data_IF_634280870448
#
_entry.id   IF_634280870448
#
_cell.length_a   1.000
_cell.length_b   1.000
_cell.length_c   1.000
_cell.angle_alpha   90.00
_cell.angle_beta   90.00
_cell.angle_gamma   90.00
#
_symmetry.space_group_name_H-M   'P 1'
#
loop_
_entity.id
_entity.type
_entity.pdbx_description
1 polymer ?
#
# COMPACT_ATOMS: atom_id res chain seq x y z
N UNK A 1 72.35 10.19 -17.77
CA UNK A 1 70.60 10.78 -18.11
C UNK A 1 69.33 9.23 -18.05
N UNK A 2 69.41 8.46 -16.55
CA UNK A 2 68.62 7.68 -16.64
C UNK A 2 67.48 7.72 -17.22
N UNK A 3 66.62 6.64 -17.82
CA UNK A 3 65.63 6.55 -18.88
C UNK A 3 63.93 6.73 -17.96
N UNK A 4 64.40 8.07 -17.57
CA UNK A 4 62.68 8.12 -16.45
C UNK A 4 61.39 7.84 -17.17
N UNK A 5 61.45 8.21 -18.84
CA UNK A 5 60.61 8.10 -19.82
C UNK A 5 59.58 6.53 -19.85
N UNK A 6 60.86 5.54 -20.14
CA UNK A 6 60.56 4.16 -20.08
C UNK A 6 59.95 3.58 -18.60
N UNK A 7 60.62 3.68 -17.19
CA UNK A 7 59.70 3.30 -16.20
C UNK A 7 58.43 3.97 -16.29
N UNK A 8 58.08 4.92 -16.24
CA UNK A 8 56.55 5.52 -15.90
C UNK A 8 55.47 4.81 -17.25
N UNK A 9 55.78 4.29 -18.25
CA UNK A 9 55.26 3.82 -19.21
C UNK A 9 55.00 2.43 -18.65
N UNK A 10 56.25 1.63 -18.01
CA UNK A 10 56.35 0.33 -17.62
C UNK A 10 55.23 0.22 -16.41
N UNK A 11 55.32 1.14 -15.39
CA UNK A 11 54.47 1.11 -14.24
C UNK A 11 52.91 1.87 -14.90
N UNK A 12 52.59 2.94 -15.67
CA UNK A 12 51.26 2.62 -16.57
C UNK A 12 50.62 1.14 -17.07
N UNK A 13 51.53 0.58 -17.71
CA UNK A 13 51.28 -0.91 -18.43
C UNK A 13 50.63 -1.86 -17.10
N UNK A 14 51.49 -1.57 -16.07
CA UNK A 14 51.47 -2.82 -15.11
C UNK A 14 49.94 -2.39 -13.87
N UNK A 15 49.67 -0.76 -13.96
CA UNK A 15 48.48 -0.73 -13.15
C UNK A 15 47.77 -0.74 -14.11
N UNK A 16 47.26 -0.28 -15.37
CA UNK A 16 46.04 -1.07 -16.50
C UNK A 16 46.09 -2.59 -16.27
N UNK A 17 47.32 -3.51 -15.89
CA UNK A 17 47.18 -5.11 -15.85
C UNK A 17 46.58 -5.49 -14.72
N UNK A 18 47.02 -4.86 -13.07
CA UNK A 18 46.29 -5.16 -12.36
C UNK A 18 44.96 -4.65 -12.43
N UNK A 19 44.61 -3.16 -12.63
CA UNK A 19 42.99 -3.22 -13.26
C UNK A 19 41.86 -4.18 -14.11
N UNK A 20 42.55 -4.33 -14.70
CA UNK A 20 42.34 -5.73 -15.85
C UNK A 20 42.08 -6.94 -14.96
N UNK A 21 42.97 -6.85 -14.27
CA UNK A 21 43.11 -8.84 -13.15
C UNK A 21 41.90 -8.52 -12.37
N UNK A 22 41.83 -7.20 -11.61
CA UNK A 22 40.80 -6.96 -10.37
C UNK A 22 39.62 -6.54 -10.84
N UNK A 23 39.12 -6.06 -12.38
CA UNK A 23 38.03 -6.05 -13.07
C UNK A 23 37.84 -7.95 -13.13
N UNK A 24 38.68 -8.69 -13.82
CA UNK A 24 38.18 -9.81 -14.49
C UNK A 24 37.93 -11.00 -13.12
N UNK A 25 38.62 -10.32 -11.92
CA UNK A 25 38.38 -10.98 -10.66
C UNK A 25 37.21 -10.76 -9.99
N UNK A 26 36.68 -9.47 -9.91
CA UNK A 26 35.39 -8.77 -9.47
C UNK A 26 33.89 -9.81 -10.37
N UNK A 27 34.08 -9.79 -12.29
CA UNK A 27 33.04 -10.61 -12.79
C UNK A 27 33.47 -11.88 -12.50
N UNK A 28 34.19 -12.30 -12.09
CA UNK A 28 34.81 -13.71 -11.63
C UNK A 28 34.19 -14.31 -9.95
N UNK A 29 34.16 -13.25 -9.02
CA UNK A 29 33.88 -13.39 -8.12
C UNK A 29 32.36 -13.32 -7.84
N UNK A 30 31.80 -12.79 -8.88
CA UNK A 30 30.22 -12.68 -8.70
C UNK A 30 29.37 -13.78 -9.04
N UNK A 31 30.11 -14.49 -10.02
CA UNK A 31 29.89 -16.09 -10.52
C UNK A 31 30.04 -17.20 -9.24
N UNK A 32 30.73 -16.55 -8.24
CA UNK A 32 30.92 -17.66 -7.17
C UNK A 32 30.20 -17.34 -5.94
N UNK A 33 29.16 -16.48 -5.85
CA UNK A 33 28.74 -15.85 -4.51
C UNK A 33 27.96 -16.88 -4.36
N UNK A 34 27.50 -17.33 -3.26
CA UNK A 34 26.37 -18.59 -3.12
C UNK A 34 25.04 -18.26 -2.80
N UNK A 35 23.91 -18.53 -4.03
CA UNK A 35 23.00 -18.01 -3.18
C UNK A 35 22.18 -19.14 -2.64
N UNK A 36 22.59 -20.46 -2.69
CA UNK A 36 22.41 -21.52 -1.46
C UNK A 36 22.95 -22.57 -1.60
N UNK A 37 23.48 -23.32 -0.10
CA UNK A 37 24.32 -24.72 -0.59
C UNK A 37 23.21 -25.56 0.22
N UNK A 38 23.54 -27.05 -1.08
CA UNK A 38 22.18 -28.06 -0.68
C UNK A 38 23.30 -29.10 -0.49
N UNK A 39 23.93 -29.49 0.54
CA UNK A 39 24.64 -30.58 0.65
C UNK A 39 26.20 -30.29 0.36
N UNK A 40 26.47 -30.82 -0.52
CA UNK A 40 28.00 -30.73 -1.56
C UNK A 40 27.68 -29.69 -2.78
N UNK A 41 26.53 -29.33 -3.22
CA UNK A 41 25.82 -28.69 -4.38
C UNK A 41 25.69 -26.87 -4.19
N UNK A 42 26.60 -26.34 -4.20
CA UNK A 42 26.43 -24.69 -4.36
C UNK A 42 25.42 -24.64 -5.39
N UNK A 43 24.28 -24.03 -4.91
CA UNK A 43 23.83 -22.84 -6.24
C UNK A 43 23.82 -21.53 -6.34
N UNK A 44 24.99 -21.42 -7.38
CA UNK A 44 25.33 -19.61 -7.81
C UNK A 44 24.31 -18.58 -7.49
N UNK A 45 24.47 -17.30 -6.96
CA UNK A 45 23.62 -15.95 -7.77
C UNK A 45 23.49 -15.71 -8.90
N UNK A 46 24.55 -16.11 -9.95
CA UNK A 46 24.11 -16.03 -11.37
C UNK A 46 23.02 -17.31 -11.88
N UNK A 47 23.30 -18.69 -11.51
CA UNK A 47 22.16 -19.61 -11.59
C UNK A 47 20.91 -19.08 -11.46
N UNK A 48 20.68 -18.55 -10.43
CA UNK A 48 19.35 -18.39 -9.41
C UNK A 48 18.98 -17.12 -10.08
N UNK A 49 19.41 -15.96 -10.66
CA UNK A 49 19.37 -14.72 -11.39
C UNK A 49 19.08 -14.98 -13.06
N UNK A 50 19.91 -15.85 -13.60
CA UNK A 50 19.54 -16.19 -14.56
C UNK A 50 18.35 -17.17 -14.86
N UNK A 51 17.59 -17.78 -13.84
CA UNK A 51 16.42 -18.57 -13.81
C UNK A 51 15.36 -17.67 -13.70
N UNK A 52 15.71 -16.63 -13.03
CA UNK A 52 14.65 -15.21 -12.99
C UNK A 52 14.63 -14.77 -14.12
N UNK A 53 15.51 -14.76 -14.40
CA UNK A 53 15.56 -13.62 -15.78
C UNK A 53 14.82 -14.56 -17.08
N UNK A 54 15.40 -16.02 -16.94
CA UNK A 54 14.24 -17.06 -17.96
C UNK A 54 12.54 -17.15 -18.10
N UNK A 55 12.47 -17.10 -16.97
CA UNK A 55 11.26 -17.12 -16.33
C UNK A 55 10.36 -16.17 -15.90
N UNK A 56 10.78 -15.01 -15.64
CA UNK A 56 10.14 -13.79 -15.08
C UNK A 56 10.84 -12.68 -16.01
N UNK A 57 11.54 -12.35 -16.85
CA UNK A 57 12.56 -11.21 -16.82
C UNK A 57 11.79 -10.65 -18.63
N UNK A 58 11.30 -11.54 -18.96
CA UNK A 58 10.02 -10.48 -20.26
C UNK A 58 9.11 -9.76 -19.62
N UNK A 59 8.65 -10.29 -18.47
CA UNK A 59 7.28 -9.42 -17.72
C UNK A 59 8.13 -8.08 -17.18
N UNK A 60 8.85 -8.89 -16.54
CA UNK A 60 9.45 -7.65 -15.17
C UNK A 60 9.99 -6.62 -16.48
N UNK A 61 10.89 -7.24 -17.35
CA UNK A 61 11.48 -5.60 -18.21
C UNK A 61 10.14 -4.41 -19.03
N UNK A 62 9.16 -5.57 -19.22
CA UNK A 62 7.96 -4.62 -19.53
C UNK A 62 7.52 -4.11 -18.84
N UNK A 63 7.58 -4.18 -17.60
CA UNK A 63 6.74 -3.37 -16.47
C UNK A 63 7.15 -2.09 -16.18
N UNK A 64 8.53 -2.50 -16.14
CA UNK A 64 9.68 -1.56 -15.82
C UNK A 64 9.98 -0.63 -17.31
N UNK A 65 9.86 -1.22 -18.06
CA UNK A 65 9.51 -0.06 -19.79
C UNK A 65 8.39 0.54 -19.36
N UNK A 66 7.24 -0.01 -19.16
CA UNK A 66 6.05 0.73 -19.35
C UNK A 66 5.91 1.56 -18.29
N UNK A 67 6.55 1.77 -17.12
CA UNK A 67 6.81 2.84 -16.12
C UNK A 67 7.32 3.55 -16.28
N UNK A 68 8.72 3.56 -16.85
CA UNK A 68 9.37 4.97 -17.37
C UNK A 68 8.60 5.42 -18.15
N UNK A 69 8.33 4.80 -19.23
CA UNK A 69 7.25 5.32 -20.61
C UNK A 69 6.28 6.32 -20.18
N UNK A 70 5.53 6.12 -18.86
CA UNK A 70 4.16 6.80 -18.30
C UNK A 70 4.92 7.82 -17.41
N UNK A 71 6.19 7.95 -16.92
CA UNK A 71 6.83 8.69 -16.32
C UNK A 71 7.34 10.17 -17.27
N UNK A 72 7.78 9.32 -18.30
CA UNK A 72 8.64 10.28 -18.90
C UNK A 72 7.06 10.87 -19.60
N UNK A 73 6.41 10.40 -20.33
CA UNK A 73 5.61 11.18 -20.97
C UNK A 73 4.49 11.91 -20.12
N UNK A 74 4.40 11.29 -19.16
CA UNK A 74 3.63 12.09 -18.18
C UNK A 74 4.79 13.57 -17.76
N UNK A 75 6.07 13.71 -17.80
CA UNK A 75 6.67 14.97 -17.28
C UNK A 75 6.30 15.98 -19.05
N UNK A 76 6.63 15.08 -19.89
CA UNK A 76 6.61 15.58 -21.22
C UNK A 76 5.36 16.55 -21.63
N UNK A 77 4.45 16.36 -20.48
CA UNK A 77 2.86 16.81 -21.32
C UNK A 77 2.70 17.71 -19.71
N UNK A 78 3.57 17.38 -19.15
CA UNK A 78 3.31 18.57 -18.02
C UNK A 78 2.23 18.07 -16.88
N UNK A 79 2.04 16.79 -16.28
CA UNK A 79 1.36 15.73 -16.03
C UNK A 79 1.35 15.67 -14.84
N UNK A 80 1.12 16.05 -13.64
CA UNK A 80 1.93 15.50 -12.58
C UNK A 80 0.79 14.63 -11.50
N UNK A 81 1.11 14.12 -10.83
CA UNK A 81 -0.29 13.69 -9.77
C UNK A 81 -0.41 14.10 -8.24
N UNK A 82 -1.74 14.35 -8.55
CA UNK A 82 -2.13 15.41 -7.64
C UNK A 82 -1.97 14.89 -6.30
N UNK A 83 -1.20 15.10 -5.25
CA UNK A 83 -0.93 15.12 -3.63
C UNK A 83 -2.19 14.63 -2.98
N UNK A 84 -3.26 15.04 -3.25
CA UNK A 84 -4.13 14.80 -2.55
C UNK A 84 -5.15 13.28 -2.79
N UNK A 85 -4.83 13.09 -4.10
CA UNK A 85 -5.21 11.55 -4.66
C UNK A 85 -4.41 10.90 -4.16
N UNK A 86 -3.23 10.99 -4.22
CA UNK A 86 -1.98 9.56 -4.22
C UNK A 86 -2.00 9.50 -2.69
N UNK A 87 -2.34 10.14 -1.73
CA UNK A 87 -2.88 10.52 -0.06
C UNK A 87 -4.06 9.51 0.02
N UNK A 88 -5.00 9.96 -0.64
CA UNK A 88 -6.38 9.20 -0.37
C UNK A 88 -6.63 7.83 -1.03
N UNK A 89 -5.75 7.29 -2.12
CA UNK A 89 -4.99 5.93 -2.62
C UNK A 89 -4.73 5.19 -1.31
N UNK A 90 -3.59 6.05 -1.04
CA UNK A 90 -2.45 5.58 0.27
C UNK A 90 -3.02 4.67 1.35
N UNK A 91 -4.04 5.93 1.76
CA UNK A 91 -5.27 5.38 2.87
C UNK A 91 -6.18 4.46 3.20
N UNK A 92 -6.78 4.35 1.81
CA UNK A 92 -7.35 3.52 1.38
C UNK A 92 -6.68 2.11 1.36
N UNK A 93 -5.96 1.82 0.92
CA UNK A 93 -4.70 0.76 0.88
C UNK A 93 -4.69 0.54 2.64
N UNK A 94 -4.06 1.30 3.30
CA UNK A 94 -3.86 1.38 4.89
C UNK A 94 -4.98 0.77 5.27
N UNK A 95 -5.72 1.17 5.88
CA UNK A 95 -7.58 1.09 5.95
C UNK A 95 -8.08 -0.32 5.40
N UNK A 96 -7.13 -1.04 4.15
CA UNK A 96 -7.62 -2.12 4.33
C UNK A 96 -6.54 -3.42 4.64
N UNK A 97 -5.54 -2.88 4.70
CA UNK A 97 -4.68 -3.55 5.58
C UNK A 97 -4.92 -3.55 7.48
N UNK A 98 -5.89 -2.78 7.76
CA UNK A 98 -6.27 -2.88 8.92
C UNK A 98 -5.42 -2.07 9.98
N UNK A 99 -4.39 -1.61 9.45
CA UNK A 99 -3.52 -0.92 10.15
C UNK A 99 -3.04 0.41 10.78
N UNK A 100 -3.21 0.40 12.16
CA UNK A 100 -3.54 1.60 12.70
C UNK A 100 -2.43 2.89 12.84
N UNK A 101 -1.39 2.39 12.49
CA UNK A 101 -0.16 3.34 12.38
C UNK A 101 0.55 3.03 11.09
N UNK A 102 1.36 4.35 10.93
CA UNK A 102 1.92 3.84 9.29
C UNK A 102 3.45 2.80 9.40
N UNK A 103 3.92 2.60 11.19
CA UNK A 103 4.89 1.25 11.07
C UNK A 103 4.01 0.22 11.01
N UNK A 104 2.77 -0.20 11.56
CA UNK A 104 1.87 -1.02 11.76
C UNK A 104 1.88 -1.18 9.83
N UNK A 105 1.55 -0.41 9.42
CA UNK A 105 1.17 -0.38 7.84
C UNK A 105 2.28 -0.97 6.79
N UNK A 106 3.73 0.11 7.44
CA UNK A 106 4.97 -0.77 6.71
C UNK A 106 5.02 -1.97 7.30
N UNK A 107 5.15 -2.71 8.16
CA UNK A 107 5.21 -4.22 9.02
C UNK A 107 4.24 -4.79 7.70
N UNK A 108 3.16 -4.54 8.09
CA UNK A 108 2.27 -5.57 7.29
C UNK A 108 2.46 -5.47 5.93
N UNK A 109 2.97 -4.57 4.85
CA UNK A 109 2.85 -4.33 3.94
C UNK A 109 4.36 -4.78 3.16
N UNK A 110 5.29 -4.89 3.90
CA UNK A 110 6.34 -5.99 4.21
C UNK A 110 6.46 -7.70 4.13
N UNK A 111 5.71 -7.74 5.03
CA UNK A 111 5.31 -9.28 5.53
C UNK A 111 4.25 -9.78 3.97
N UNK A 112 3.34 -9.16 3.73
CA UNK A 112 1.97 -9.53 2.96
C UNK A 112 2.40 -9.32 1.22
N UNK A 113 3.22 -8.29 0.89
CA UNK A 113 3.30 -7.82 0.08
C UNK A 113 4.65 -7.68 -0.42
N UNK A 114 5.68 -7.90 0.37
CA UNK A 114 7.06 -7.85 0.07
C UNK A 114 7.97 -6.31 -0.59
N UNK A 115 6.84 -5.82 -0.01
CA UNK A 115 7.26 -4.21 -0.63
C UNK A 115 7.53 -2.58 0.46
N UNK A 116 7.79 -1.75 0.09
CA UNK A 116 7.89 -0.47 0.47
C UNK A 116 6.60 0.18 0.51
N UNK A 117 6.60 1.43 1.76
CA UNK A 117 5.55 2.19 1.17
C UNK A 117 6.41 3.40 0.30
N UNK A 118 7.26 3.46 0.33
CA UNK A 118 7.51 4.26 -1.07
C UNK A 118 7.43 3.31 -2.60
N UNK A 119 7.96 2.19 -2.54
CA UNK A 119 7.64 1.79 -3.75
C UNK A 119 5.92 1.62 -4.05
N UNK A 120 5.30 1.26 -2.84
CA UNK A 120 3.14 1.41 -2.87
C UNK A 120 3.41 2.94 -3.64
N UNK A 121 4.21 3.72 -3.01
CA UNK A 121 3.32 4.81 -3.91
C UNK A 121 4.36 5.45 -5.33
N UNK A 122 5.06 4.60 -5.35
CA UNK A 122 5.77 4.88 -6.92
C UNK A 122 4.34 3.97 -7.90
N UNK A 123 4.12 2.99 -7.20
CA UNK A 123 3.13 2.70 -8.09
C UNK A 123 1.82 3.13 -8.37
N UNK A 124 0.93 3.35 -7.18
CA UNK A 124 -0.21 4.53 -6.72
C UNK A 124 0.50 5.68 -8.13
N UNK A 125 1.52 6.22 -8.01
CA UNK A 125 1.88 6.83 -8.79
C UNK A 125 1.75 6.88 -10.72
N UNK A 126 2.38 5.38 -10.74
CA UNK A 126 1.80 5.10 -11.82
C UNK A 126 0.77 4.72 -12.96
N UNK A 127 -0.07 4.22 -11.60
CA UNK A 127 -1.46 4.09 -12.04
C UNK A 127 -2.23 5.45 -12.11
N UNK A 128 -1.98 6.64 -11.39
CA UNK A 128 -2.83 7.45 -11.69
C UNK A 128 -2.31 8.11 -12.71
N UNK A 129 -0.91 8.03 -13.33
CA UNK A 129 -0.09 8.76 -14.38
C UNK A 129 -0.83 8.49 -15.60
N UNK A 130 -0.94 6.87 -15.83
CA UNK A 130 -1.50 5.78 -16.81
C UNK A 130 -2.79 6.09 -16.91
N UNK A 131 -3.74 6.16 -15.81
CA UNK A 131 -5.21 6.41 -15.98
C UNK A 131 -5.39 8.12 -16.38
N UNK A 132 -4.67 8.75 -16.37
CA UNK A 132 -4.53 10.36 -16.64
C UNK A 132 -4.15 10.67 -18.30
N UNK A 133 -3.03 9.78 -19.24
CA UNK A 133 -2.20 9.67 -19.83
C UNK A 133 -3.29 9.05 -21.16
N UNK A 134 -3.95 7.97 -20.41
CA UNK A 134 -4.70 7.15 -21.33
C UNK A 134 -6.53 8.26 -21.62
N UNK A 135 -6.42 9.02 -20.86
CA UNK A 135 -7.88 9.37 -20.97
C UNK A 135 -8.05 10.91 -21.26
N UNK A 136 -6.56 11.47 -21.54
CA UNK A 136 -6.00 13.31 -21.68
C UNK A 136 -7.22 13.55 -22.95
N UNK A 137 -7.34 13.03 -23.90
CA UNK A 137 -8.15 13.47 -25.25
C UNK A 137 -9.68 13.04 -25.14
N UNK A 138 -9.72 12.27 -23.92
CA UNK A 138 -11.44 12.37 -23.93
C UNK A 138 -12.16 13.18 -23.22
N UNK A 139 -13.47 13.19 -23.74
CA UNK A 139 -14.51 14.33 -23.00
C UNK A 139 -15.65 13.59 -22.46
N UNK A 140 -15.96 13.61 -21.06
CA UNK A 140 -16.92 13.21 -21.00
C UNK A 140 -18.16 14.25 -20.53
N UNK A 141 -19.12 14.46 -20.77
CA UNK A 141 -20.14 15.43 -20.66
C UNK A 141 -20.85 15.37 -19.43
N UNK A 142 -20.90 16.32 -18.52
CA UNK A 142 -21.53 16.66 -17.24
C UNK A 142 -22.83 15.64 -17.49
N UNK A 143 -23.82 15.98 -18.06
CA UNK A 143 -24.60 15.30 -17.91
C UNK A 143 -24.89 13.79 -18.10
N UNK A 144 -23.35 13.05 -18.23
CA UNK A 144 -23.27 11.83 -18.14
C UNK A 144 -22.82 11.35 -17.34
N UNK A 145 -21.88 12.11 -16.70
CA UNK A 145 -21.38 12.06 -14.89
C UNK A 145 -23.07 12.02 -13.95
N UNK A 146 -23.96 12.97 -14.38
CA UNK A 146 -24.78 13.60 -13.57
C UNK A 146 -25.82 11.79 -13.57
N UNK A 147 -25.76 11.30 -14.50
CA UNK A 147 -26.66 10.19 -15.00
C UNK A 147 -26.10 8.77 -14.28
N UNK A 148 -25.14 8.86 -14.66
CA UNK A 148 -23.97 8.19 -13.66
C UNK A 148 -23.93 7.87 -12.27
N UNK A 149 -24.45 9.32 -11.40
CA UNK A 149 -24.37 9.22 -10.04
C UNK A 149 -25.41 9.10 -9.47
N UNK A 150 -26.69 9.70 -10.39
CA UNK A 150 -28.02 9.51 -9.85
C UNK A 150 -27.96 7.75 -9.94
N UNK A 151 -27.49 6.93 -10.93
CA UNK A 151 -28.00 5.57 -10.56
C UNK A 151 -27.27 4.61 -10.27
N UNK A 152 -26.18 5.35 -9.35
CA UNK A 152 -25.22 4.33 -8.54
C UNK A 152 -25.31 4.98 -7.08
N UNK A 153 -26.44 6.38 -6.54
CA UNK A 153 -26.40 6.88 -5.04
C UNK A 153 -25.83 6.52 -4.15
N UNK A 154 -26.32 5.12 -3.97
CA UNK A 154 -25.40 4.01 -2.80
C UNK A 154 -24.00 4.22 -2.92
N UNK A 155 -23.42 4.18 -3.71
CA UNK A 155 -22.14 3.86 -3.86
C UNK A 155 -20.95 5.28 -3.17
N UNK A 156 -21.66 6.32 -3.54
CA UNK A 156 -21.43 7.87 -3.03
C UNK A 156 -21.79 7.80 -1.12
N UNK A 157 -22.87 6.94 -0.65
CA UNK A 157 -23.12 6.98 0.40
C UNK A 157 -21.67 6.46 1.14
N UNK A 158 -21.02 7.20 2.37
CA UNK A 158 -19.99 7.36 3.35
C UNK A 158 -20.60 6.46 4.13
N UNK A 159 -20.86 4.84 4.83
CA UNK A 159 -21.17 4.46 5.62
C UNK A 159 -20.99 5.67 7.31
N UNK A 160 -21.66 5.70 8.05
CA UNK A 160 -21.21 5.60 9.33
C UNK A 160 -20.41 5.43 10.12
N UNK A 161 -19.49 5.92 10.34
CA UNK A 161 -17.82 5.17 11.05
C UNK A 161 -17.48 5.66 12.23
N UNK A 162 -17.19 4.54 13.17
CA UNK A 162 -17.04 4.98 14.36
C UNK A 162 -15.13 4.19 14.79
N UNK A 163 -14.75 5.04 16.10
CA UNK A 163 -13.62 4.38 16.48
C UNK A 163 -13.52 3.89 17.75
N UNK A 164 -13.88 2.77 17.79
CA UNK A 164 -14.49 2.01 19.37
C UNK A 164 -12.62 1.58 20.04
N UNK A 165 -13.00 1.39 21.20
CA UNK A 165 -12.16 0.99 22.28
C UNK A 165 -13.16 -0.10 22.84
N UNK A 166 -12.19 -0.95 23.16
CA UNK A 166 -12.93 -2.22 23.79
C UNK A 166 -12.04 -2.63 25.35
N UNK A 167 -12.78 -3.01 26.04
CA UNK A 167 -12.16 -3.98 26.78
C UNK A 167 -12.91 -5.52 27.03
N UNK A 168 -12.66 -6.74 26.77
CA UNK A 168 -12.64 -7.81 26.86
C UNK A 168 -12.70 -8.50 28.18
N UNK A 169 -14.25 -8.62 29.00
CA UNK A 169 -13.46 -9.95 29.99
C UNK A 169 -14.47 -11.35 30.50
N UNK A 170 -13.70 -12.26 31.05
CA UNK A 170 -14.42 -13.80 30.88
C UNK A 170 -15.41 -13.89 32.05
N UNK A 171 -15.73 -12.59 32.71
CA UNK A 171 -16.84 -12.67 33.53
C UNK A 171 -17.76 -11.58 33.77
N UNK A 172 -18.96 -11.20 33.80
CA UNK A 172 -19.84 -10.06 34.61
C UNK A 172 -19.00 -9.95 35.55
N UNK A 173 -18.87 -10.34 36.62
CA UNK A 173 -18.12 -10.08 38.10
C UNK A 173 -16.79 -9.13 37.44
N UNK A 174 -16.06 -9.72 36.70
CA UNK A 174 -15.13 -8.82 36.00
C UNK A 174 -15.80 -7.36 35.39
N UNK A 175 -16.28 -7.50 34.73
CA UNK A 175 -17.01 -6.53 33.83
C UNK A 175 -17.61 -5.32 34.87
N UNK A 176 -18.28 -5.54 35.96
CA UNK A 176 -18.45 -4.59 37.11
C UNK A 176 -17.69 -3.94 37.60
N UNK A 177 -16.48 -4.94 37.75
CA UNK A 177 -15.61 -4.25 38.28
C UNK A 177 -14.73 -3.08 37.33
N UNK A 178 -14.65 -3.40 36.12
CA UNK A 178 -14.12 -2.72 34.97
C UNK A 178 -15.23 -1.32 35.39
N UNK A 179 -16.27 -1.28 35.16
CA UNK A 179 -17.46 -0.52 35.15
C UNK A 179 -17.56 0.42 36.34
N UNK A 180 -16.72 -0.18 37.73
CA UNK A 180 -17.07 0.80 38.62
C UNK A 180 -15.57 1.02 38.63
N UNK A 181 -14.68 1.03 38.38
CA UNK A 181 -13.23 1.80 37.98
C UNK A 181 -13.44 2.45 37.25
N UNK A 182 -13.95 2.71 35.99
CA UNK A 182 -14.29 3.77 35.17
C UNK A 182 -14.99 4.95 35.84
N UNK A 183 -16.25 4.16 36.32
CA UNK A 183 -17.15 5.34 37.31
C UNK A 183 -16.42 6.56 38.32
N UNK A 184 -14.84 5.79 38.89
CA UNK A 184 -14.31 6.15 39.67
C UNK A 184 -13.15 7.10 39.32
N UNK A 185 -13.08 7.33 37.84
CA UNK A 185 -12.38 7.88 36.94
C UNK A 185 -10.83 7.64 36.30
N UNK A 186 -10.92 6.26 36.63
CA UNK A 186 -9.37 5.14 35.88
C UNK A 186 -9.88 5.40 34.31
N UNK A 187 -8.81 5.30 33.65
CA UNK A 187 -8.21 5.71 32.04
C UNK A 187 -8.85 4.57 31.33
N UNK A 188 -9.64 4.20 30.50
CA UNK A 188 -10.17 3.34 30.04
C UNK A 188 -8.94 2.74 28.64
N UNK A 189 -8.01 3.50 28.62
CA UNK A 189 -6.82 2.83 27.85
C UNK A 189 -6.31 1.76 29.01
N UNK A 190 -5.72 2.62 30.37
CA UNK A 190 -4.74 1.44 31.07
C UNK A 190 -5.62 0.17 31.81
N UNK A 191 -7.19 0.43 32.05
CA UNK A 191 -7.76 -0.88 31.91
C UNK A 191 -7.58 -1.77 31.27
N UNK A 192 -8.20 -1.60 29.57
CA UNK A 192 -7.50 -2.10 28.75
C UNK A 192 -6.36 -3.08 28.85
N UNK A 193 -5.19 -2.08 28.89
CA UNK A 193 -3.64 -2.95 28.95
C UNK A 193 -4.00 -3.71 30.04
N UNK A 194 -4.59 -3.44 31.24
CA UNK A 194 -4.29 -4.79 32.66
C UNK A 194 -5.27 -5.75 32.59
N UNK A 195 -6.46 -5.48 31.76
CA UNK A 195 -7.52 -6.47 32.36
C UNK A 195 -7.97 -6.81 30.84
N UNK A 196 -7.84 -6.59 29.96
CA UNK A 196 -8.68 -7.23 29.02
C UNK A 196 -7.93 -8.26 28.34
N UNK A 197 -8.88 -9.27 28.15
CA UNK A 197 -8.10 -10.70 27.70
C UNK A 197 -8.56 -10.71 26.12
N UNK A 198 -8.28 -9.33 25.39
CA UNK A 198 -8.18 -9.11 23.99
C UNK A 198 -6.86 -8.98 23.68
N UNK A 199 -5.98 -9.71 23.51
CA UNK A 199 -4.71 -9.77 23.20
C UNK A 199 -4.09 -8.71 22.16
N UNK A 200 -5.22 -8.77 21.15
CA UNK A 200 -4.61 -7.69 19.64
C UNK A 200 -5.20 -6.55 19.73
N UNK A 201 -6.30 -6.10 20.66
CA UNK A 201 -6.59 -4.64 21.14
C UNK A 201 -6.03 -4.36 22.70
N UNK A 202 -5.95 -4.99 23.46
CA UNK A 202 -5.13 -4.57 25.11
C UNK A 202 -4.06 -4.09 25.04
N UNK A 203 -3.18 -4.26 24.03
CA UNK A 203 -1.75 -3.81 23.87
C UNK A 203 -1.25 -2.35 23.27
N UNK A 204 -2.79 -2.02 22.92
CA UNK A 204 -2.93 -0.74 22.27
C UNK A 204 -4.04 0.14 22.81
N UNK A 205 -3.85 -0.25 24.51
CA UNK A 205 -5.15 0.27 25.29
C UNK A 205 -6.54 0.20 25.16
N UNK A 206 -7.14 -0.95 24.12
CA UNK A 206 -8.25 -1.39 23.29
C UNK A 206 -8.55 -0.71 22.17
N UNK A 207 -7.47 -0.16 21.32
CA UNK A 207 -8.44 0.47 20.03
C UNK A 207 -8.68 -0.48 19.65
N UNK A 208 -9.97 -0.69 18.53
CA UNK A 208 -10.39 -1.79 17.81
C UNK A 208 -10.08 -0.59 16.46
N UNK A 209 -10.69 0.52 16.33
CA UNK A 209 -9.98 1.39 15.34
C UNK A 209 -11.56 1.83 14.66
N UNK A 210 -10.90 1.84 13.55
CA UNK A 210 -12.30 2.32 12.47
C UNK A 210 -13.13 1.30 12.15
N UNK A 211 -14.00 1.21 12.92
CA UNK A 211 -15.96 0.31 12.16
C UNK A 211 -17.06 0.94 11.85
N UNK A 212 -17.46 0.19 10.90
CA UNK A 212 -18.67 0.73 10.73
C UNK A 212 -20.37 -0.44 11.28
N UNK A 213 -21.03 -0.05 11.15
CA UNK A 213 -22.09 -1.05 11.66
C UNK A 213 -22.38 -2.28 11.14
N UNK A 214 -22.18 -2.04 9.52
CA UNK A 214 -21.80 -3.41 8.70
C UNK A 214 -20.59 -4.19 9.25
N UNK A 215 -20.02 -3.80 9.58
CA UNK A 215 -18.58 -4.39 9.63
C UNK A 215 -18.68 -5.55 10.61
N UNK A 216 -17.89 -7.10 9.90
CA UNK A 216 -18.34 -8.13 10.44
C UNK A 216 -17.19 -8.50 12.07
N UNK A 217 -16.18 -7.50 11.81
CA UNK A 217 -15.95 -7.46 13.13
C UNK A 217 -16.53 -6.90 14.54
N UNK A 218 -17.51 -6.23 14.28
CA UNK A 218 -18.76 -5.51 15.32
C UNK A 218 -19.67 -6.87 15.48
N UNK A 219 -19.91 -7.34 16.73
CA UNK A 219 -20.81 -8.24 16.72
C UNK A 219 -22.20 -7.94 16.94
N UNK A 220 -23.41 -9.02 16.26
CA UNK A 220 -24.70 -7.87 16.26
C UNK A 220 -25.14 -7.59 17.50
N UNK A 221 -25.21 -8.10 18.53
CA UNK A 221 -25.54 -7.73 20.14
C UNK A 221 -24.71 -6.39 20.21
N UNK A 222 -23.85 -5.92 19.66
CA UNK A 222 -23.09 -4.64 19.87
C UNK A 222 -23.26 -3.60 19.05
N UNK A 223 -24.19 -3.66 18.30
CA UNK A 223 -24.32 -2.60 16.96
C UNK A 223 -25.31 -1.82 17.24
N UNK A 224 -26.54 -2.35 17.89
CA UNK A 224 -27.53 -1.59 18.26
C UNK A 224 -27.29 -0.59 19.77
N UNK A 225 -26.02 -0.46 20.86
CA UNK A 225 -25.59 -0.10 21.84
C UNK A 225 -24.29 0.63 21.31
N UNK A 226 -23.52 0.53 20.31
CA UNK A 226 -22.57 1.30 20.36
C UNK A 226 -22.91 2.38 18.95
N UNK A 227 -24.29 2.10 18.17
CA UNK A 227 -24.90 3.32 17.16
C UNK A 227 -25.55 4.40 18.48
N UNK A 228 -25.93 3.86 19.12
CA UNK A 228 -26.47 4.98 20.12
C UNK A 228 -25.38 5.58 21.28
N UNK A 229 -23.92 5.20 21.23
CA UNK A 229 -23.04 5.45 22.51
C UNK A 229 -22.89 6.59 21.97
N UNK A 230 -22.48 7.67 23.05
CA UNK A 230 -22.09 9.31 22.62
C UNK A 230 -20.80 9.17 22.60
N UNK A 231 -19.75 10.37 22.15
CA UNK A 231 -18.60 10.14 21.99
C UNK A 231 -18.27 11.08 23.52
N UNK A 232 -16.74 9.80 23.61
CA UNK A 232 -15.87 9.91 24.65
C UNK A 232 -16.57 9.13 26.07
N UNK A 233 -17.98 8.58 26.10
CA UNK A 233 -18.55 7.89 26.63
C UNK A 233 -18.55 5.82 25.88
N UNK A 234 -18.56 5.04 27.30
CA UNK A 234 -18.70 3.51 27.37
C UNK A 234 -20.00 3.14 27.54
N UNK A 235 -19.75 2.19 27.35
CA UNK A 235 -21.31 1.20 27.32
C UNK A 235 -21.33 0.64 28.49
N UNK A 236 -22.15 0.14 28.91
CA UNK A 236 -22.68 -0.94 30.05
C UNK A 236 -21.99 -2.44 29.60
N UNK A 237 -21.97 -3.38 30.45
CA UNK A 237 -21.32 -4.53 29.66
C UNK A 237 -22.43 -5.47 28.89
N UNK A 238 -21.57 -5.70 27.72
CA UNK A 238 -22.58 -6.78 26.72
C UNK A 238 -22.04 -7.60 27.09
N UNK A 239 -22.94 -8.88 27.15
CA UNK A 239 -22.12 -10.02 26.91
C UNK A 239 -22.27 -10.80 25.52
N UNK A 240 -21.15 -11.07 24.69
CA UNK A 240 -20.94 -11.43 23.77
C UNK A 240 -19.98 -13.11 23.89
N UNK A 241 -20.74 -14.03 23.23
CA UNK A 241 -21.23 -15.61 23.55
C UNK A 241 -21.10 -15.47 25.28
N UNK A 242 -19.54 -16.26 25.70
CA UNK A 242 -19.20 -16.87 26.85
C UNK A 242 -18.36 -15.45 27.71
N UNK A 243 -18.12 -14.68 26.92
CA UNK A 243 -17.38 -13.10 27.33
C UNK A 243 -18.26 -11.71 27.33
N UNK A 244 -17.49 -10.48 28.32
CA UNK A 244 -18.13 -9.60 28.05
C UNK A 244 -17.06 -8.47 27.75
N UNK A 245 -17.95 -7.72 26.83
CA UNK A 245 -17.08 -6.53 26.54
C UNK A 245 -17.93 -5.54 26.66
N UNK A 246 -17.50 -4.22 26.86
CA UNK A 246 -17.30 -3.18 26.98
C UNK A 246 -16.74 -2.01 26.05
N UNK A 247 -17.79 -1.22 25.51
CA UNK A 247 -17.20 -0.33 24.04
C UNK A 247 -17.02 0.70 25.01
N UNK A 248 -16.42 1.67 24.17
CA UNK A 248 -15.84 3.43 24.16
C UNK A 248 -15.89 3.84 23.04
N UNK A 249 -16.79 4.85 22.66
CA UNK A 249 -16.61 5.53 21.81
C UNK A 249 -15.74 6.53 21.73
N UNK A 250 -14.50 6.83 20.73
CA UNK A 250 -13.80 7.72 20.96
C UNK A 250 -13.80 8.67 19.43
N UNK A 251 -14.60 8.35 18.42
CA UNK A 251 -14.46 9.27 17.36
C UNK A 251 -15.91 8.69 16.75
N UNK A 252 -16.48 9.60 16.14
CA UNK A 252 -17.78 9.22 15.24
C UNK A 252 -17.82 9.88 13.91
N UNK A 253 -17.77 9.57 12.97
CA UNK A 253 -18.26 10.12 11.51
C UNK A 253 -19.28 9.64 11.07
N UNK A 254 -20.71 10.76 10.87
CA UNK A 254 -21.29 10.77 10.20
C UNK A 254 -21.77 10.06 9.24
N UNK A 255 -22.50 9.29 8.80
CA UNK A 255 -22.88 8.75 6.95
C UNK A 255 -23.57 9.96 6.73
N UNK A 256 -22.59 10.39 5.45
CA UNK A 256 -23.05 11.10 4.92
C UNK A 256 -22.66 10.93 3.33
N UNK A 257 -23.69 11.47 2.47
CA UNK A 257 -23.67 11.19 0.74
C UNK A 257 -22.27 12.09 0.24
N UNK A 258 -21.49 11.62 -0.48
CA UNK A 258 -20.54 12.90 -0.91
C UNK A 258 -21.71 13.12 -2.36
N UNK A 259 -21.70 14.62 -2.21
CA UNK A 259 -21.94 15.49 -3.42
C UNK A 259 -21.74 15.30 -4.72
N UNK A 260 -22.45 15.32 -5.91
CA UNK A 260 -22.39 15.63 -7.43
C UNK A 260 -20.66 16.04 -7.23
N UNK A 261 -20.33 17.18 -6.82
CA UNK A 261 -19.29 18.35 -6.78
C UNK A 261 -18.08 17.61 -6.57
N UNK A 262 -18.02 16.76 -5.66
CA UNK A 262 -17.33 16.28 -4.77
C UNK A 262 -16.41 14.63 -5.28
N UNK A 263 -17.81 13.81 -6.16
CA UNK A 263 -16.89 13.00 -7.24
C UNK A 263 -16.93 13.26 -8.87
N UNK A 264 -17.21 14.56 -8.93
CA UNK A 264 -17.23 14.64 -10.46
C UNK A 264 -16.29 14.48 -11.35
N UNK A 265 -15.27 14.90 -10.50
CA UNK A 265 -14.27 14.54 -11.39
C UNK A 265 -13.52 13.19 -11.33
N UNK A 266 -13.88 12.30 -9.93
CA UNK A 266 -13.17 10.94 -9.96
C UNK A 266 -14.06 10.06 -10.91
N UNK A 267 -15.34 10.38 -10.86
CA UNK A 267 -16.18 9.91 -12.07
C UNK A 267 -16.12 10.30 -13.50
N UNK A 268 -15.40 11.52 -13.65
CA UNK A 268 -15.06 11.66 -14.77
C UNK A 268 -14.24 10.77 -15.15
N UNK A 269 -13.42 10.45 -14.07
CA UNK A 269 -12.03 9.71 -14.87
C UNK A 269 -12.43 8.41 -14.82
N UNK A 270 -13.22 7.47 -14.00
CA UNK A 270 -13.61 6.51 -13.74
C UNK A 270 -14.61 6.17 -15.46
N UNK A 271 -15.46 6.84 -15.94
CA UNK A 271 -16.06 6.77 -16.89
C UNK A 271 -15.35 6.95 -18.31
N UNK A 272 -14.38 8.09 -18.48
CA UNK A 272 -13.26 8.30 -19.89
C UNK A 272 -12.45 6.87 -19.48
N UNK A 273 -11.75 6.38 -17.93
CA UNK A 273 -11.03 5.21 -18.21
C UNK A 273 -12.13 4.21 -18.66
N UNK A 274 -12.90 3.54 -18.43
CA UNK A 274 -13.82 2.88 -18.68
C UNK A 274 -14.52 2.56 -20.40
N UNK A 275 -14.31 3.44 -21.05
CA UNK A 275 -14.20 3.90 -22.47
C UNK A 275 -12.82 3.52 -23.10
N UNK A 276 -11.74 3.55 -22.30
CA UNK A 276 -10.38 3.44 -22.98
C UNK A 276 -10.28 1.94 -23.31
N UNK A 277 -10.26 1.45 -24.87
CA UNK A 277 -10.56 0.49 -25.60
C UNK A 277 -9.52 -0.56 -25.20
N UNK A 278 -8.22 -0.03 -24.87
CA UNK A 278 -7.09 -0.91 -24.40
C UNK A 278 -6.00 -0.21 -23.63
N UNK A 279 -5.54 -0.82 -22.71
CA UNK A 279 -4.44 -0.30 -21.97
C UNK A 279 -2.86 -0.25 -23.09
N UNK A 280 -2.79 -1.95 -23.15
CA UNK A 280 -1.93 -2.35 -24.33
C UNK A 280 -1.81 -1.00 -25.67
N UNK A 281 -2.78 -0.39 -26.28
CA UNK A 281 -3.13 0.27 -27.25
C UNK A 281 -2.22 1.70 -26.74
N UNK A 282 -2.97 2.10 -25.15
CA UNK A 282 -2.24 3.15 -24.95
C UNK A 282 -0.64 2.96 -24.60
N UNK A 283 -0.67 2.39 -24.35
CA UNK A 283 1.14 1.68 -23.95
C UNK A 283 2.00 1.86 -24.79
N UNK A 284 1.36 1.14 -25.91
CA UNK A 284 2.20 1.22 -27.60
C UNK A 284 1.97 2.53 -27.71
N UNK A 285 0.76 3.64 -27.71
CA UNK A 285 1.38 4.69 -28.24
C UNK A 285 2.21 5.09 -27.58
N UNK A 286 2.42 5.33 -25.86
CA UNK A 286 3.18 6.05 -25.20
C UNK A 286 4.93 5.66 -25.43
N UNK A 287 5.02 4.18 -25.91
CA UNK A 287 6.32 3.78 -26.11
C UNK A 287 6.80 4.26 -27.32
N UNK A 288 6.36 4.64 -28.47
CA UNK A 288 6.56 5.23 -29.96
C UNK A 288 7.20 6.74 -29.20
N UNK A 289 5.73 7.46 -28.41
CA UNK A 289 6.54 8.57 -28.56
C UNK A 289 7.65 9.20 -27.64
N UNK A 290 8.11 8.22 -26.65
CA UNK A 290 9.00 8.35 -25.89
C UNK A 290 10.50 7.71 -26.59
N UNK A 291 10.38 6.72 -27.62
CA UNK A 291 11.21 6.01 -27.94
C UNK A 291 12.00 4.97 -27.44
N UNK A 292 11.20 4.22 -27.30
CA UNK A 292 11.60 2.62 -26.14
C UNK A 292 12.91 2.16 -27.52
N UNK A 293 13.71 1.61 -27.15
CA UNK A 293 14.73 0.71 -27.72
C UNK A 293 15.10 -0.37 -26.53
N UNK A 294 14.74 -1.96 -27.60
CA UNK A 294 14.99 -2.69 -26.60
C UNK A 294 16.39 -3.53 -27.39
N UNK A 295 17.49 -3.04 -26.57
CA UNK A 295 18.95 -4.09 -26.55
C UNK A 295 19.27 -5.50 -26.49
N UNK A 296 19.17 -6.43 -27.56
CA UNK A 296 18.82 -7.59 -27.09
C UNK A 296 18.03 -8.40 -27.77
N UNK A 297 17.90 -9.61 -28.01
CA UNK A 297 16.82 -10.18 -28.03
C UNK A 297 15.95 -10.49 -26.36
N UNK A 298 14.95 -10.34 -26.38
CA UNK A 298 13.88 -10.26 -25.32
C UNK A 298 13.62 -12.18 -25.19
N UNK A 299 14.06 -12.54 -23.78
CA UNK A 299 14.52 -14.09 -23.10
C UNK A 299 12.63 -14.28 -23.95
N UNK A 300 12.32 -15.83 -24.34
CA UNK A 300 11.12 -16.01 -25.13
C UNK A 300 10.01 -16.13 -23.47
#
# INVERSE_FOLDING_TARGET
MTNVKGLWAFIGALVLLLLAVTWAWYQASGKLQPAAIVGDKTISNDEYVTALKQKFGKQVLNDMINREVVFQEAKRSGITVDPKQLEQELSQIRDSYGSRTDSEFEAALIKQAGTTVEALKQEISYQILLQTLATKDMTIKDEEILKVYNSRSDRYTRPMQMRLGQIVVASQKEAEQVLADLKNGADFQTIAKERSIDEDTAVNGGDVGWVSIKDNRLPDEAKPIVEKLEKDKYSEAIKIEDQYVIYKLTERREASQRTFEEVKDELRREIAFAQVESLDVVLERLRKSVGVQISGQMPH
#
